data_IF_044961085608
#
_entry.id   IF_044961085608
#
_cell.length_a   1.000
_cell.length_b   1.000
_cell.length_c   1.000
_cell.angle_alpha   90.00
_cell.angle_beta   90.00
_cell.angle_gamma   90.00
#
_symmetry.space_group_name_H-M   'P 1'
#
loop_
_entity.id
_entity.type
_entity.pdbx_description
1 polymer ?
#
# COMPACT_ATOMS: atom_id res chain seq x y z
N UNK A 1 22.31 12.40 -22.74
CA UNK A 1 21.39 11.56 -22.24
C UNK A 1 21.57 10.69 -21.66
N UNK A 2 21.52 10.84 -20.65
CA UNK A 2 21.65 9.41 -19.06
C UNK A 2 21.04 8.72 -19.46
N UNK A 3 21.89 7.13 -19.05
CA UNK A 3 21.71 5.81 -19.10
C UNK A 3 20.15 5.63 -18.95
N UNK A 4 19.97 6.26 -18.18
CA UNK A 4 18.10 6.07 -17.99
C UNK A 4 17.31 7.04 -18.13
N UNK A 5 17.42 7.84 -19.32
CA UNK A 5 16.49 8.81 -20.14
C UNK A 5 15.36 8.14 -20.41
N UNK A 6 14.47 8.14 -19.84
CA UNK A 6 12.65 8.25 -20.01
C UNK A 6 12.21 6.71 -19.11
N UNK A 7 13.03 6.23 -18.19
CA UNK A 7 12.56 5.04 -17.62
C UNK A 7 12.13 5.81 -16.10
N UNK A 8 10.86 5.47 -15.75
CA UNK A 8 10.36 5.50 -14.51
C UNK A 8 10.54 4.16 -13.62
N UNK A 9 11.30 3.97 -12.33
CA UNK A 9 11.14 3.00 -11.79
C UNK A 9 9.91 3.43 -10.64
N UNK A 10 8.92 2.53 -10.51
CA UNK A 10 7.77 2.47 -9.28
C UNK A 10 8.54 1.49 -8.13
N UNK A 11 8.80 1.51 -6.80
CA UNK A 11 8.89 0.98 -5.89
C UNK A 11 7.59 0.88 -4.74
N UNK A 12 7.36 -0.91 -4.34
CA UNK A 12 6.46 -0.73 -3.23
C UNK A 12 7.33 -0.38 -1.69
N UNK A 13 7.31 0.60 -0.47
CA UNK A 13 8.01 1.17 0.33
C UNK A 13 8.83 -0.25 1.30
N UNK A 14 7.69 -0.79 2.10
CA UNK A 14 7.65 -1.63 3.14
C UNK A 14 8.42 -2.73 2.68
N UNK A 15 9.46 -3.48 3.07
CA UNK A 15 10.02 -4.57 2.98
C UNK A 15 10.16 -4.77 0.88
N UNK A 16 10.65 -3.59 0.35
CA UNK A 16 10.77 -3.49 -0.49
C UNK A 16 11.96 -2.59 -0.92
N UNK A 17 11.69 -1.03 -0.37
CA UNK A 17 12.75 0.19 -0.16
C UNK A 17 13.35 -0.43 0.76
N UNK A 18 12.63 -0.59 2.33
CA UNK A 18 13.13 -0.55 3.60
C UNK A 18 13.08 -2.22 3.80
N UNK A 19 13.97 -2.53 4.70
CA UNK A 19 14.40 -4.02 5.54
C UNK A 19 13.26 -4.27 6.14
N UNK A 20 13.47 -5.88 6.73
CA UNK A 20 12.44 -6.11 7.85
C UNK A 20 12.43 -5.34 9.04
N UNK A 21 13.54 -4.43 9.18
CA UNK A 21 13.87 -3.93 10.18
C UNK A 21 13.12 -2.62 10.03
N UNK A 22 12.40 -2.17 8.83
CA UNK A 22 12.00 -0.71 8.83
C UNK A 22 12.97 0.34 7.98
N UNK A 23 14.75 -0.15 7.87
CA UNK A 23 15.93 0.68 7.86
C UNK A 23 15.90 0.34 5.91
N UNK A 24 16.62 1.58 5.49
CA UNK A 24 16.71 1.72 4.52
C UNK A 24 18.17 1.43 3.73
N UNK A 25 18.24 0.42 3.31
CA UNK A 25 19.79 -0.30 2.93
C UNK A 25 20.52 1.08 2.30
N UNK A 26 21.80 1.47 2.73
CA UNK A 26 22.61 1.77 2.02
C UNK A 26 22.76 2.20 0.46
N UNK A 27 22.97 0.81 -0.08
CA UNK A 27 22.96 0.42 -1.19
C UNK A 27 21.99 0.72 -2.13
N UNK A 28 20.38 0.75 -1.48
CA UNK A 28 19.54 1.08 -2.25
C UNK A 28 19.73 3.03 -2.40
N UNK A 29 19.76 3.58 -1.63
CA UNK A 29 20.55 5.04 -1.44
C UNK A 29 21.53 5.75 -2.83
N UNK A 30 22.49 5.00 -2.48
CA UNK A 30 23.46 5.04 -3.77
C UNK A 30 22.78 4.82 -5.02
N UNK A 31 22.74 3.67 -5.72
CA UNK A 31 21.75 3.43 -6.61
C UNK A 31 20.60 4.30 -7.11
N UNK A 32 20.19 4.64 -6.24
CA UNK A 32 18.81 5.77 -6.77
C UNK A 32 19.35 6.65 -7.07
N UNK A 33 20.60 7.30 -6.73
CA UNK A 33 21.00 8.61 -6.59
C UNK A 33 21.70 8.77 -8.02
N UNK A 34 22.63 7.36 -8.38
CA UNK A 34 23.32 7.61 -9.69
C UNK A 34 22.14 7.00 -10.37
N UNK A 35 21.05 6.69 -10.62
CA UNK A 35 19.48 5.94 -11.43
C UNK A 35 19.29 7.87 -11.68
N UNK A 36 18.94 8.69 -10.67
CA UNK A 36 18.46 9.84 -10.79
C UNK A 36 19.39 10.98 -11.87
N UNK A 37 20.52 10.87 -11.49
CA UNK A 37 22.06 11.38 -12.02
C UNK A 37 21.75 11.76 -13.50
N UNK A 38 21.54 9.70 -13.91
CA UNK A 38 22.07 9.67 -15.09
C UNK A 38 20.30 9.65 -15.84
N UNK A 39 19.48 10.56 -15.40
CA UNK A 39 18.07 11.11 -15.88
C UNK A 39 16.93 9.73 -15.88
N UNK A 40 16.88 9.03 -15.14
CA UNK A 40 15.81 7.72 -14.20
C UNK A 40 14.93 8.75 -13.34
N UNK A 41 13.85 8.48 -13.13
CA UNK A 41 12.60 8.89 -12.40
C UNK A 41 12.13 7.42 -11.75
N UNK A 42 12.13 8.11 -10.41
CA UNK A 42 12.08 7.08 -9.25
C UNK A 42 10.63 8.01 -8.76
N UNK A 43 9.57 6.85 -8.54
CA UNK A 43 8.30 7.09 -7.84
C UNK A 43 8.20 6.06 -6.39
N UNK A 44 7.56 5.93 -5.65
CA UNK A 44 7.50 5.37 -4.75
C UNK A 44 5.41 4.53 -4.87
N UNK A 45 5.15 3.81 -4.67
CA UNK A 45 3.89 3.09 -4.85
C UNK A 45 3.37 2.47 -3.67
N UNK A 46 2.64 2.83 -2.48
CA UNK A 46 2.06 2.72 -1.08
C UNK A 46 1.02 2.20 -0.77
N UNK A 47 0.67 1.65 0.41
CA UNK A 47 -0.76 1.29 0.62
C UNK A 47 -1.05 2.68 1.85
N UNK A 48 0.18 3.16 1.93
CA UNK A 48 -0.27 4.26 3.09
C UNK A 48 -1.29 5.86 2.53
N UNK A 49 -1.54 6.35 3.46
CA UNK A 49 -2.15 7.64 2.76
C UNK A 49 -1.13 8.54 2.86
N UNK A 50 -1.30 9.56 2.57
CA UNK A 50 -0.16 10.52 2.05
C UNK A 50 0.14 11.05 2.95
N UNK A 51 -0.70 11.54 4.37
CA UNK A 51 0.17 11.66 5.47
C UNK A 51 0.53 10.97 6.12
N UNK A 52 0.30 9.35 6.46
CA UNK A 52 1.18 8.55 6.81
C UNK A 52 2.81 8.24 6.05
N UNK A 53 2.50 8.15 4.76
CA UNK A 53 3.55 8.77 4.21
C UNK A 53 4.71 9.68 4.14
N UNK A 54 4.40 10.97 4.20
CA UNK A 54 4.75 11.78 4.32
C UNK A 54 6.48 11.83 5.15
N UNK A 55 6.19 10.98 6.28
CA UNK A 55 7.12 11.20 7.10
C UNK A 55 8.38 10.22 6.53
N UNK A 56 7.90 9.49 5.79
CA UNK A 56 8.80 8.62 4.98
C UNK A 56 9.57 8.80 3.59
N UNK A 57 9.12 9.83 2.88
CA UNK A 57 8.78 10.22 1.48
C UNK A 57 10.36 11.34 1.42
N UNK A 58 10.76 11.52 2.31
CA UNK A 58 11.89 12.35 2.23
C UNK A 58 13.38 11.25 2.99
N UNK A 59 12.98 10.70 3.53
CA UNK A 59 13.89 9.33 3.68
C UNK A 59 14.59 8.70 2.55
N UNK A 60 14.17 8.89 1.67
CA UNK A 60 14.68 8.32 0.17
C UNK A 60 14.30 9.11 -0.95
N UNK A 61 15.92 9.72 -1.72
CA UNK A 61 15.83 10.86 -2.44
C UNK A 61 14.78 9.75 -3.60
N UNK A 62 13.47 10.83 -4.09
CA UNK A 62 12.63 10.39 -5.15
C UNK A 62 12.58 12.23 -5.82
N UNK A 63 12.46 11.90 -7.31
CA UNK A 63 12.07 13.07 -8.51
C UNK A 63 11.18 12.73 -9.19
N UNK A 64 9.62 12.14 -8.71
CA UNK A 64 8.82 12.01 -9.32
C UNK A 64 7.52 12.06 -8.02
N UNK A 65 6.36 12.10 -8.57
CA UNK A 65 5.53 12.29 -7.72
C UNK A 65 5.15 10.65 -7.06
N UNK A 66 4.58 10.52 -5.81
CA UNK A 66 4.34 9.56 -5.23
C UNK A 66 2.65 8.97 -5.87
N UNK A 67 2.78 7.79 -5.47
CA UNK A 67 1.10 7.02 -5.63
C UNK A 67 1.16 6.12 -4.36
N UNK A 68 0.05 7.02 -3.50
CA UNK A 68 -0.15 6.60 -2.27
C UNK A 68 -1.66 5.86 -2.11
N UNK A 69 -2.55 5.61 -1.47
CA UNK A 69 -3.49 5.02 -0.92
C UNK A 69 -3.88 3.49 -2.25
N UNK A 70 -3.05 2.75 -2.33
CA UNK A 70 -2.68 1.72 -3.33
C UNK A 70 -3.08 1.85 -4.68
N UNK A 71 -2.39 3.09 -4.77
CA UNK A 71 -3.14 3.89 -6.43
C UNK A 71 -4.43 4.65 -6.30
N UNK A 72 -4.93 4.93 -5.40
CA UNK A 72 -6.13 5.74 -5.99
C UNK A 72 -5.75 7.39 -5.35
N UNK A 73 -4.31 7.74 -5.42
CA UNK A 73 -3.55 9.04 -5.74
C UNK A 73 -2.61 9.54 -6.30
N UNK A 74 -1.97 10.20 -6.84
CA UNK A 74 -0.63 10.57 -7.51
C UNK A 74 -0.63 11.96 -6.62
N UNK A 75 0.26 11.76 -5.36
CA UNK A 75 0.34 13.04 -4.77
C UNK A 75 1.84 13.87 -5.15
N UNK A 76 2.36 15.12 -5.41
CA UNK A 76 3.33 15.83 -5.04
C UNK A 76 3.56 16.26 -3.87
N UNK A 77 4.90 15.92 -3.05
CA UNK A 77 4.97 16.22 -1.80
C UNK A 77 5.56 17.58 -2.00
N UNK A 78 6.68 17.76 -2.83
CA UNK A 78 7.23 19.10 -3.48
C UNK A 78 6.40 20.43 -3.28
N UNK A 79 5.16 19.53 -4.28
CA UNK A 79 4.47 21.09 -4.71
C UNK A 79 2.88 20.91 -3.91
N UNK A 80 2.95 20.20 -2.73
CA UNK A 80 2.12 19.84 -1.44
C UNK A 80 0.59 19.60 -2.26
N UNK A 81 0.31 18.78 -3.51
CA UNK A 81 -0.64 19.17 -4.23
C UNK A 81 -1.14 17.36 -4.98
N UNK A 82 -2.41 17.01 -4.79
CA UNK A 82 -2.47 15.77 -5.36
C UNK A 82 -2.75 16.62 -7.16
N UNK A 83 -2.49 15.28 -7.82
CA UNK A 83 -2.07 15.46 -9.60
C UNK A 83 -3.32 14.89 -9.88
N UNK A 84 -3.61 13.61 -9.48
CA UNK A 84 -4.93 12.56 -9.95
C UNK A 84 -5.02 11.88 -8.66
N UNK A 85 -6.75 11.92 -8.58
CA UNK A 85 -7.27 11.22 -7.76
C UNK A 85 -8.15 10.57 -8.14
N UNK A 86 -9.27 9.11 -7.84
CA UNK A 86 -9.79 8.45 -8.08
C UNK A 86 -10.75 7.76 -6.31
N UNK A 87 -11.40 8.78 -6.06
CA UNK A 87 -11.99 8.37 -5.03
C UNK A 87 -13.28 7.43 -4.96
N UNK A 88 -13.39 6.76 -3.72
CA UNK A 88 -14.78 5.53 -3.71
C UNK A 88 -16.04 6.14 -4.24
N UNK A 89 -16.70 5.22 -4.77
CA UNK A 89 -18.17 5.52 -5.83
C UNK A 89 -19.51 6.06 -4.51
N UNK A 90 -20.00 6.95 -4.26
CA UNK A 90 -21.25 6.78 -3.16
C UNK A 90 -21.80 6.03 -2.98
N UNK A 91 -22.10 4.83 -3.58
CA UNK A 91 -22.82 3.32 -3.47
C UNK A 91 -21.98 2.80 -1.97
N UNK A 92 -20.37 2.97 -1.92
CA UNK A 92 -19.57 2.69 -0.89
C UNK A 92 -19.70 2.57 0.07
N UNK A 93 -20.62 3.73 0.57
CA UNK A 93 -21.06 4.15 2.07
C UNK A 93 -21.93 2.79 2.54
N UNK A 94 -23.34 2.40 1.56
CA UNK A 94 -24.26 1.30 1.92
C UNK A 94 -23.39 0.10 2.30
N UNK A 95 -22.76 -0.46 0.92
CA UNK A 95 -21.17 -2.01 1.50
C UNK A 95 -20.50 -1.07 2.76
N UNK A 96 -20.10 -0.45 2.88
CA UNK A 96 -19.47 0.18 4.08
C UNK A 96 -20.02 -0.26 5.61
N UNK A 97 -21.25 0.32 5.50
CA UNK A 97 -22.61 0.15 6.68
C UNK A 97 -22.82 -1.28 7.22
N UNK A 98 -23.08 -2.00 5.79
CA UNK A 98 -23.36 -3.54 6.20
C UNK A 98 -22.33 -3.88 6.46
N UNK A 99 -21.37 -3.77 5.98
CA UNK A 99 -20.03 -4.70 6.58
C UNK A 99 -19.77 -4.46 7.92
N UNK A 100 -19.61 -2.90 8.46
CA UNK A 100 -20.01 -2.57 10.16
C UNK A 100 -20.88 -3.19 10.77
N UNK A 101 -21.96 -2.97 10.62
CA UNK A 101 -23.41 -3.96 11.39
C UNK A 101 -22.99 -5.32 10.89
N UNK A 102 -22.06 -6.25 10.25
CA UNK A 102 -22.22 -7.68 10.34
C UNK A 102 -21.29 -8.02 11.10
N UNK A 103 -20.08 -6.96 11.19
CA UNK A 103 -18.69 -7.42 11.21
C UNK A 103 -18.38 -6.32 12.54
N UNK A 104 -19.16 -6.23 13.78
CA UNK A 104 -18.64 -5.11 14.91
C UNK A 104 -17.33 -5.15 15.30
N UNK A 105 -17.21 -6.19 15.12
CA UNK A 105 -15.85 -6.90 16.44
C UNK A 105 -14.99 -6.69 15.53
N UNK A 106 -14.81 -5.99 14.07
CA UNK A 106 -13.93 -5.99 13.54
C UNK A 106 -13.12 -4.36 13.21
N UNK A 107 -12.87 -3.87 13.27
CA UNK A 107 -11.98 -2.06 12.90
C UNK A 107 -12.02 -2.19 11.92
N UNK A 108 -12.72 -0.82 11.55
CA UNK A 108 -12.78 -0.12 9.86
C UNK A 108 -12.46 1.51 10.01
N UNK A 109 -12.08 1.53 9.25
CA UNK A 109 -11.11 2.48 8.66
C UNK A 109 -12.06 3.56 7.21
N UNK A 110 -12.20 5.01 7.09
CA UNK A 110 -12.48 5.52 6.41
C UNK A 110 -11.77 6.55 5.72
N UNK A 111 -10.54 6.49 4.78
CA UNK A 111 -9.48 7.32 4.97
C UNK A 111 -10.07 8.28 3.51
N UNK A 112 -9.69 9.77 4.04
CA UNK A 112 -10.07 11.11 3.88
C UNK A 112 -8.69 11.41 3.39
N UNK A 113 -8.46 12.35 2.27
CA UNK A 113 -7.29 12.94 1.63
C UNK A 113 -6.54 13.66 3.04
N UNK A 114 -6.81 13.94 4.22
CA UNK A 114 -6.39 14.81 5.49
C UNK A 114 -6.24 13.72 6.67
N UNK A 115 -7.30 12.81 6.79
CA UNK A 115 -7.68 12.40 7.92
C UNK A 115 -8.70 10.66 7.62
N UNK A 116 -8.41 9.90 9.00
CA UNK A 116 -8.65 8.57 8.92
C UNK A 116 -9.77 8.53 9.76
N UNK A 117 -11.13 8.37 9.68
CA UNK A 117 -12.30 8.07 10.22
C UNK A 117 -12.16 6.32 10.91
N UNK A 118 -12.34 6.04 11.89
CA UNK A 118 -12.51 5.35 12.61
C UNK A 118 -13.90 4.46 13.29
N UNK A 119 -14.32 3.15 12.81
CA UNK A 119 -15.45 2.63 13.57
C UNK A 119 -15.22 1.14 14.14
N UNK A 120 -16.21 0.49 14.36
CA UNK A 120 -16.39 -0.58 15.16
C UNK A 120 -14.88 -1.20 16.31
N UNK A 121 -14.95 -2.13 16.72
CA UNK A 121 -14.42 -3.10 18.03
C UNK A 121 -12.81 -2.59 18.38
N UNK A 122 -12.10 -3.57 17.98
CA UNK A 122 -10.95 -2.93 18.39
C UNK A 122 -9.69 -1.98 18.04
N UNK A 123 -9.63 -0.83 18.59
CA UNK A 123 -8.76 0.09 18.40
C UNK A 123 -7.26 -0.11 18.41
N UNK A 124 -7.03 -1.22 18.31
CA UNK A 124 -5.20 -1.18 18.33
C UNK A 124 -4.78 -0.60 17.07
N UNK A 125 -5.24 -1.33 15.70
CA UNK A 125 -4.35 -0.59 14.68
C UNK A 125 -4.53 1.13 14.97
N UNK A 126 -5.36 2.13 15.69
CA UNK A 126 -5.68 3.33 15.32
C UNK A 126 -5.15 3.93 16.41
N UNK A 127 -4.55 3.20 17.84
CA UNK A 127 -3.46 3.36 18.18
C UNK A 127 -2.28 3.08 17.62
N UNK A 128 -2.00 2.80 16.77
CA UNK A 128 -0.40 2.44 15.73
C UNK A 128 -0.37 3.53 14.73
N UNK A 129 -1.36 4.20 14.18
CA UNK A 129 -1.25 5.02 13.80
C UNK A 129 -1.12 6.40 14.39
N UNK A 130 -1.78 6.77 15.32
CA UNK A 130 -2.07 7.56 15.99
C UNK A 130 -0.49 8.09 16.57
N UNK A 131 -0.30 7.08 16.71
CA UNK A 131 1.94 7.01 17.32
C UNK A 131 2.67 7.30 15.95
N UNK A 132 1.79 6.86 15.03
CA UNK A 132 2.38 7.56 13.75
C UNK A 132 2.01 8.89 13.30
N UNK A 133 1.72 9.67 13.87
CA UNK A 133 0.77 10.89 13.66
C UNK A 133 -0.09 11.06 12.77
N UNK A 134 -0.67 10.27 12.29
CA UNK A 134 -1.50 10.14 11.58
C UNK A 134 -2.90 10.18 12.04
N UNK A 135 -3.45 11.69 11.62
CA UNK A 135 -4.83 12.21 11.87
C UNK A 135 -5.98 11.06 12.68
N UNK A 136 -6.75 10.53 13.23
CA UNK A 136 -7.41 10.00 13.75
C UNK A 136 -8.69 10.71 14.49
N UNK A 137 -9.83 10.24 14.10
CA UNK A 137 -10.92 10.80 14.37
C UNK A 137 -12.02 9.60 14.35
N UNK A 138 -13.02 9.99 15.28
CA UNK A 138 -14.33 9.03 15.37
C UNK A 138 -15.50 9.69 15.57
N UNK A 139 -16.21 9.65 14.42
CA UNK A 139 -17.42 9.90 14.21
C UNK A 139 -18.65 9.46 13.53
N UNK A 140 -19.97 9.65 13.15
CA UNK A 140 -20.84 8.68 12.68
C UNK A 140 -20.82 8.29 11.32
N UNK A 141 -21.34 7.30 10.81
CA UNK A 141 -20.62 7.38 9.35
C UNK A 141 -21.48 8.61 8.35
N UNK A 142 -22.47 9.25 8.83
CA UNK A 142 -23.28 9.92 8.12
C UNK A 142 -22.41 11.44 8.16
N UNK A 143 -21.29 11.65 9.07
CA UNK A 143 -20.74 12.96 9.16
C UNK A 143 -19.29 12.81 8.80
N UNK A 144 -19.22 11.94 7.70
CA UNK A 144 -17.96 11.94 7.50
C UNK A 144 -17.63 12.53 6.22
N UNK A 145 -17.06 13.21 6.13
CA UNK A 145 -17.09 14.06 5.05
C UNK A 145 -16.46 13.29 3.65
N UNK A 146 -16.81 13.47 2.29
CA UNK A 146 -16.48 13.20 1.20
C UNK A 146 -14.94 14.53 0.27
N UNK A 147 -14.06 13.96 -0.53
CA UNK A 147 -14.04 12.40 -0.67
C UNK A 147 -13.66 11.32 0.18
N UNK A 148 -14.23 10.11 0.33
CA UNK A 148 -13.39 8.81 0.52
C UNK A 148 -12.61 8.34 -0.57
N UNK A 149 -11.25 7.98 -0.03
CA UNK A 149 -10.16 7.65 -1.08
C UNK A 149 -9.79 5.95 -0.61
N UNK A 150 -10.01 5.51 0.01
CA UNK A 150 -9.74 4.29 0.45
C UNK A 150 -10.83 3.78 1.76
N UNK A 151 -11.15 2.91 2.18
CA UNK A 151 -11.45 1.86 3.39
C UNK A 151 -10.62 0.82 3.71
N UNK A 152 -10.62 1.08 4.88
CA UNK A 152 -9.84 -0.55 5.42
C UNK A 152 -10.81 -1.23 6.64
N UNK A 153 -10.73 -2.38 5.94
CA UNK A 153 -11.20 -4.14 7.47
C UNK A 153 -9.90 -4.30 7.81
N UNK A 154 -9.77 -4.11 9.51
CA UNK A 154 -8.54 -5.10 10.03
C UNK A 154 -9.24 -5.73 11.13
N UNK A 155 -9.06 -7.11 11.63
CA UNK A 155 -9.25 -7.71 12.48
C UNK A 155 -7.42 -7.48 13.56
N UNK A 156 -8.25 -7.09 14.93
CA UNK A 156 -7.02 -6.98 15.61
C UNK A 156 -6.59 -8.48 16.18
N UNK A 157 -4.85 -8.90 15.77
CA UNK A 157 -4.62 -9.81 16.13
C UNK A 157 -4.14 -10.18 17.70
N UNK A 158 -4.94 -9.51 18.92
CA UNK A 158 -4.43 -9.61 20.35
C UNK A 158 -4.11 -10.80 20.45
N UNK A 159 -2.72 -11.47 20.74
CA UNK A 159 -2.65 -12.57 20.68
C UNK A 159 -3.40 -12.68 22.36
N UNK A 160 -3.89 -14.33 22.19
CA UNK A 160 -4.76 -14.38 22.98
C UNK A 160 -3.80 -14.73 24.76
N UNK A 161 -4.65 -14.34 25.65
CA UNK A 161 -3.66 -13.93 26.71
C UNK A 161 -3.74 -15.56 27.47
N UNK A 162 -2.96 -15.95 27.83
CA UNK A 162 -2.89 -17.08 28.61
C UNK A 162 -3.64 -16.80 29.97
N UNK A 163 -3.55 -17.80 30.91
CA UNK A 163 -4.73 -17.90 32.19
C UNK A 163 -3.85 -17.01 32.72
N UNK A 164 -2.49 -16.84 32.84
CA UNK A 164 -1.55 -15.87 33.68
C UNK A 164 -1.73 -14.28 33.17
N UNK A 165 -2.49 -14.03 32.03
CA UNK A 165 -2.41 -12.55 31.22
C UNK A 165 -1.30 -12.62 30.74
N UNK A 166 -0.46 -13.17 30.55
CA UNK A 166 0.45 -12.91 29.19
C UNK A 166 0.55 -13.53 27.76
N UNK A 167 0.84 -12.24 26.90
CA UNK A 167 0.69 -12.05 25.65
C UNK A 167 1.42 -13.81 24.95
N UNK A 168 0.07 -14.46 24.53
CA UNK A 168 1.00 -15.68 23.66
C UNK A 168 1.34 -14.97 22.61
N UNK A 169 2.45 -15.51 21.98
CA UNK A 169 2.91 -15.19 20.16
C UNK A 169 1.99 -15.83 18.76
N UNK A 170 0.69 -16.00 19.45
CA UNK A 170 -0.68 -16.40 19.05
C UNK A 170 -1.61 -15.50 18.52
N UNK A 171 -2.19 -15.30 17.26
CA UNK A 171 -2.82 -14.79 16.80
C UNK A 171 -5.06 -15.25 17.66
N UNK A 172 -5.57 -14.17 17.82
CA UNK A 172 -7.07 -14.90 18.40
C UNK A 172 -7.88 -16.08 17.89
N UNK A 173 -7.31 -15.53 16.42
CA UNK A 173 -7.91 -16.90 15.41
C UNK A 173 -6.91 -17.64 14.41
N UNK A 174 -7.21 -18.84 14.25
CA UNK A 174 -6.12 -19.59 13.49
C UNK A 174 -5.98 -19.03 12.11
N UNK A 175 -5.21 -19.40 11.34
CA UNK A 175 -4.90 -18.68 10.13
C UNK A 175 -6.12 -19.00 8.83
N UNK A 176 -6.48 -20.25 9.08
CA UNK A 176 -7.92 -21.16 8.61
C UNK A 176 -9.15 -20.13 8.68
N UNK A 177 -9.46 -19.73 10.22
CA UNK A 177 -10.64 -18.80 10.70
C UNK A 177 -10.42 -17.08 9.96
N UNK A 178 -9.00 -17.21 9.77
CA UNK A 178 -8.64 -15.22 9.50
C UNK A 178 -8.90 -15.47 7.86
N UNK A 179 -8.38 -16.95 7.20
CA UNK A 179 -8.58 -16.85 6.21
C UNK A 179 -10.07 -16.98 5.46
N UNK A 180 -11.01 -18.10 6.44
CA UNK A 180 -12.19 -18.04 5.99
C UNK A 180 -12.81 -16.50 6.22
N UNK A 181 -12.38 -15.98 7.22
CA UNK A 181 -13.28 -14.56 7.37
C UNK A 181 -13.05 -13.42 6.11
N UNK A 182 -11.41 -13.01 6.01
CA UNK A 182 -11.27 -12.10 5.56
C UNK A 182 -11.33 -12.37 4.39
N UNK A 183 -11.30 -13.57 4.08
CA UNK A 183 -11.94 -13.93 2.07
C UNK A 183 -13.03 -13.78 2.11
N UNK A 184 -13.75 -13.89 2.57
CA UNK A 184 -15.27 -13.57 2.75
C UNK A 184 -15.48 -12.26 2.41
N UNK A 185 -15.17 -11.55 3.09
CA UNK A 185 -15.51 -9.80 3.05
C UNK A 185 -14.47 -9.24 2.08
N UNK A 186 -13.39 -9.90 1.48
CA UNK A 186 -12.83 -9.00 0.41
C UNK A 186 -13.36 -9.29 -0.44
N UNK A 187 -13.85 -10.94 -1.05
CA UNK A 187 -15.18 -11.23 -2.09
C UNK A 187 -16.30 -10.06 -2.60
N UNK A 188 -16.90 -10.16 -0.69
CA UNK A 188 -18.21 -9.50 -1.32
C UNK A 188 -17.35 -7.95 -1.78
N UNK A 189 -16.59 -7.47 -1.28
CA UNK A 189 -16.31 -6.21 -2.09
C UNK A 189 -15.56 -6.51 -3.38
N UNK A 190 -15.50 -7.01 -4.03
CA UNK A 190 -15.05 -7.49 -4.95
C UNK A 190 -16.11 -7.84 -5.84
N UNK A 191 -17.01 -7.82 -5.44
CA UNK A 191 -18.46 -8.32 -6.53
C UNK A 191 -18.74 -7.59 -7.30
N UNK A 192 -19.12 -7.85 -8.18
CA UNK A 192 -19.75 -6.96 -9.63
C UNK A 192 -20.84 -6.05 -8.78
N UNK A 193 -20.72 -4.82 -9.31
CA UNK A 193 -21.75 -3.57 -9.61
C UNK A 193 -21.04 -3.01 -7.58
N UNK A 194 -20.57 -2.78 -7.05
CA UNK A 194 -19.62 -2.17 -5.96
C UNK A 194 -19.18 -1.32 -6.21
N UNK A 195 -18.28 -1.03 -7.44
CA UNK A 195 -17.37 0.09 -7.50
C UNK A 195 -16.14 -0.38 -6.84
N UNK A 196 -15.47 -1.26 -6.56
CA UNK A 196 -14.23 -1.24 -5.66
C UNK A 196 -13.67 -2.44 -6.14
N UNK A 197 -12.42 -2.06 -5.38
CA UNK A 197 -11.63 -3.12 -5.57
C UNK A 197 -10.46 -3.35 -4.24
N UNK A 198 -10.48 -4.67 -3.80
CA UNK A 198 -10.22 -4.86 -2.50
C UNK A 198 -8.65 -5.65 -2.63
N UNK A 199 -7.85 -5.47 -2.20
CA UNK A 199 -6.48 -6.53 -1.79
C UNK A 199 -5.99 -6.79 -0.54
N UNK A 200 -5.58 -7.44 0.21
CA UNK A 200 -4.76 -8.26 1.01
C UNK A 200 -3.70 -8.29 1.07
N UNK A 201 -3.34 -6.87 1.86
CA UNK A 201 -1.57 -6.31 2.50
C UNK A 201 -1.53 -7.46 3.55
N UNK A 202 -2.00 -7.52 4.42
CA UNK A 202 -2.14 -8.77 5.62
C UNK A 202 -2.58 -9.66 5.53
N UNK A 203 -2.64 -10.77 6.21
CA UNK A 203 -3.83 -11.58 6.75
C UNK A 203 -5.01 -11.19 7.06
N UNK A 204 -4.78 -10.20 7.79
CA UNK A 204 -6.13 -9.68 9.28
C UNK A 204 -6.29 -8.34 8.33
N UNK A 205 -5.91 -7.59 7.49
CA UNK A 205 -6.35 -6.30 6.60
C UNK A 205 -6.41 -6.29 5.42
N UNK A 206 -7.83 -5.70 5.08
CA UNK A 206 -8.05 -5.74 3.87
C UNK A 206 -8.05 -3.66 3.34
N UNK A 207 -7.76 -3.87 2.00
CA UNK A 207 -7.82 -2.30 1.50
C UNK A 207 -8.54 -2.44 0.31
N UNK A 208 -9.54 -1.20 0.55
CA UNK A 208 -10.36 -1.17 -0.89
C UNK A 208 -10.47 0.06 -1.28
N UNK A 209 -10.31 0.25 -2.63
CA UNK A 209 -10.08 1.27 -3.29
C UNK A 209 -11.01 1.51 -4.71
N UNK A 210 -11.46 2.59 -5.07
CA UNK A 210 -12.37 2.80 -6.62
C UNK A 210 -12.07 2.22 -7.53
N UNK A 211 -12.98 1.25 -8.19
CA UNK A 211 -12.00 0.15 -9.08
C UNK A 211 -11.79 1.09 -10.37
N UNK A 212 -10.28 0.44 -11.02
CA UNK A 212 -9.80 0.93 -11.86
C UNK A 212 -8.78 2.08 -11.05
N UNK A 213 -8.49 1.60 -9.43
CA UNK A 213 -7.35 2.56 -8.79
C UNK A 213 -6.03 1.34 -8.58
N UNK A 214 -5.70 1.25 -9.30
CA UNK A 214 -4.34 0.34 -8.42
C UNK A 214 -3.24 0.59 -8.47
N UNK A 215 -2.28 0.46 -7.41
CA UNK A 215 -0.69 0.54 -7.91
C UNK A 215 -0.03 0.35 -9.47
N UNK A 216 -0.55 -0.54 -10.24
CA UNK A 216 -0.14 -0.67 -11.40
C UNK A 216 -1.02 0.91 -12.25
N UNK A 217 -2.34 0.75 -12.38
CA UNK A 217 -2.86 1.61 -13.52
C UNK A 217 -2.01 2.99 -12.89
N UNK A 218 -2.18 2.75 -11.39
CA UNK A 218 -1.46 4.48 -11.11
C UNK A 218 -0.02 4.70 -11.68
N UNK A 219 0.50 3.49 -12.19
CA UNK A 219 1.77 3.89 -12.21
C UNK A 219 2.14 3.95 -14.00
N UNK A 220 1.24 3.08 -14.68
CA UNK A 220 0.95 3.45 -15.78
C UNK A 220 0.77 5.00 -16.44
N UNK A 221 -0.43 5.46 -15.58
CA UNK A 221 -0.89 6.75 -15.93
C UNK A 221 -0.03 7.61 -15.13
N UNK A 222 1.13 7.53 -14.32
CA UNK A 222 2.45 8.24 -13.99
C UNK A 222 3.52 8.63 -14.73
N UNK A 223 3.77 7.37 -15.41
CA UNK A 223 4.68 6.85 -16.81
C UNK A 223 4.34 8.10 -18.04
N UNK A 224 2.95 7.74 -17.91
CA UNK A 224 2.27 9.00 -19.43
C UNK A 224 2.66 9.92 -19.04
N UNK A 225 2.12 10.48 -17.56
CA UNK A 225 2.12 12.42 -17.21
C UNK A 225 3.61 12.78 -17.07
N UNK A 226 5.19 11.66 -17.12
CA UNK A 226 6.27 12.32 -16.66
C UNK A 226 6.76 11.95 -18.35
N UNK A 227 6.19 11.62 -19.05
CA UNK A 227 6.98 11.49 -20.27
C UNK A 227 7.98 10.50 -20.84
N UNK A 228 7.88 9.56 -19.61
CA UNK A 228 8.94 8.10 -19.78
C UNK A 228 7.70 7.02 -20.47
N UNK A 229 8.60 6.40 -21.35
CA UNK A 229 8.53 5.09 -21.95
C UNK A 229 8.86 3.75 -21.25
N UNK A 230 9.30 3.70 -20.12
CA UNK A 230 9.98 2.44 -19.69
C UNK A 230 9.23 2.05 -18.33
N UNK A 231 8.90 1.08 -17.90
CA UNK A 231 8.02 1.06 -16.30
C UNK A 231 8.63 -0.24 -15.82
N UNK A 232 9.66 0.48 -15.15
CA UNK A 232 10.11 -1.22 -13.82
C UNK A 232 9.68 -0.44 -12.79
N UNK A 233 9.35 -2.10 -12.21
CA UNK A 233 8.51 -1.96 -11.10
C UNK A 233 9.27 -2.77 -9.86
N UNK A 234 9.08 -2.37 -8.85
CA UNK A 234 9.55 -3.47 -7.68
C UNK A 234 8.73 -4.01 -6.73
N UNK A 235 8.57 -4.79 -5.75
CA UNK A 235 7.55 -5.15 -5.10
C UNK A 235 7.85 -6.50 -4.32
N UNK A 236 7.26 -6.91 -3.14
CA UNK A 236 7.08 -8.02 -2.25
C UNK A 236 6.08 -8.77 -1.65
N UNK A 237 4.98 -8.10 -1.93
CA UNK A 237 3.82 -8.70 -1.18
C UNK A 237 2.37 -8.42 -2.70
N UNK A 238 1.67 -9.57 -1.92
CA UNK A 238 0.60 -10.11 -2.62
C UNK A 238 -0.31 -8.24 -3.32
N UNK A 239 -0.59 -7.38 -2.62
CA UNK A 239 -1.23 -5.61 -3.18
C UNK A 239 -0.06 -5.29 -4.20
N UNK A 240 1.64 -6.01 -3.82
CA UNK A 240 2.03 -4.67 -5.96
C UNK A 240 1.73 -6.02 -7.02
N UNK A 241 1.38 -7.18 -7.15
CA UNK A 241 0.62 -7.79 -8.23
C UNK A 241 0.33 -7.56 -9.36
N UNK A 242 -0.86 -6.30 -8.80
CA UNK A 242 -1.16 -5.08 -9.71
C UNK A 242 -0.29 -4.47 -10.77
N UNK A 243 1.32 -3.82 -9.73
CA UNK A 243 1.93 -3.15 -10.23
C UNK A 243 3.27 -3.49 -10.77
N UNK A 244 3.69 -5.04 -10.77
CA UNK A 244 4.11 -5.90 -10.94
C UNK A 244 4.03 -5.90 -12.57
N UNK A 245 2.39 -6.62 -12.71
CA UNK A 245 2.07 -6.69 -14.01
C UNK A 245 1.60 -5.96 -15.21
N UNK A 246 1.82 -4.06 -14.43
CA UNK A 246 2.12 -3.45 -15.32
C UNK A 246 3.55 -3.22 -15.75
N UNK A 247 4.61 -3.78 -15.42
CA UNK A 247 5.56 -3.15 -15.65
C UNK A 247 6.20 -3.33 -16.99
N UNK A 248 6.58 -2.71 -17.59
CA UNK A 248 8.39 -3.91 -18.53
C UNK A 248 8.93 -4.56 -18.38
N UNK A 249 9.44 -4.55 -17.37
CA UNK A 249 10.27 -5.07 -15.96
C UNK A 249 9.96 -5.06 -15.31
N UNK A 250 9.72 -6.26 -14.27
CA UNK A 250 9.06 -6.39 -12.81
C UNK A 250 10.20 -7.29 -11.80
N UNK A 251 10.30 -6.80 -10.82
CA UNK A 251 10.87 -7.17 -9.56
C UNK A 251 10.85 -7.36 -8.39
N UNK A 252 10.57 -9.02 -7.87
CA UNK A 252 10.51 -9.34 -6.48
C UNK A 252 11.73 -9.23 -5.79
N UNK A 253 11.15 -8.53 -4.35
CA UNK A 253 11.77 -8.81 -3.44
C UNK A 253 12.21 -10.21 -3.21
N UNK A 254 13.62 -10.73 -2.67
CA UNK A 254 14.08 -12.20 -2.57
C UNK A 254 13.42 -12.92 -1.34
N UNK A 255 13.39 -12.02 -0.37
CA UNK A 255 12.16 -12.54 0.78
C UNK A 255 10.42 -12.23 0.65
N UNK A 256 10.11 -11.58 -0.44
CA UNK A 256 9.02 -11.45 -0.80
C UNK A 256 8.12 -12.54 -0.78
N UNK A 257 7.04 -12.30 -0.91
CA UNK A 257 6.05 -13.38 -0.41
C UNK A 257 5.56 -14.37 -1.48
N UNK A 258 5.48 -15.84 -1.45
CA UNK A 258 6.52 -16.87 -2.07
C UNK A 258 4.77 -16.98 -3.24
N UNK A 259 3.66 -16.53 -2.90
CA UNK A 259 2.92 -16.79 -4.25
C UNK A 259 3.38 -15.77 -5.63
N UNK A 260 4.30 -14.54 -4.98
CA UNK A 260 4.66 -13.60 -6.47
C UNK A 260 6.22 -13.94 -6.69
N UNK A 261 6.68 -14.74 -5.65
CA UNK A 261 8.32 -15.59 -6.22
C UNK A 261 7.85 -16.81 -7.40
N UNK A 262 6.58 -17.20 -7.77
CA UNK A 262 5.96 -18.62 -8.31
C UNK A 262 5.76 -17.94 -9.59
N UNK A 263 5.82 -16.75 -9.70
CA UNK A 263 4.76 -15.87 -11.40
C UNK A 263 5.82 -15.94 -11.72
N UNK A 264 7.17 -15.95 -12.20
CA UNK A 264 8.36 -15.90 -13.27
C UNK A 264 8.20 -14.63 -13.16
N UNK A 265 8.68 -13.63 -12.11
CA UNK A 265 9.16 -12.13 -12.29
C UNK A 265 10.64 -11.87 -11.65
N UNK A 266 11.21 -11.36 -12.24
CA UNK A 266 12.82 -11.20 -11.65
C UNK A 266 13.09 -10.66 -10.38
N UNK A 267 13.80 -12.24 -9.95
CA UNK A 267 13.73 -12.52 -8.25
C UNK A 267 15.03 -11.56 -7.90
N UNK A 268 15.50 -10.50 -6.77
CA UNK A 268 16.25 -9.48 -6.78
C UNK A 268 16.83 -10.14 -5.20
N UNK A 269 17.86 -9.51 -4.21
CA UNK A 269 18.34 -9.76 -3.30
C UNK A 269 17.28 -9.72 -2.17
N UNK A 270 17.33 -10.13 -1.23
CA UNK A 270 16.37 -9.95 -0.12
C UNK A 270 16.24 -8.56 0.59
N UNK A 271 14.96 -8.25 1.08
CA UNK A 271 14.58 -6.51 1.35
C UNK A 271 15.95 -6.15 2.13
N UNK A 272 16.45 -6.76 3.21
CA UNK A 272 17.39 -6.53 3.52
C UNK A 272 18.90 -5.79 3.18
N UNK A 273 18.82 -6.38 1.68
CA UNK A 273 20.03 -6.24 1.30
C UNK A 273 20.35 -5.48 0.06
N UNK A 274 19.23 -4.82 0.04
CA UNK A 274 18.99 -3.68 -1.24
C UNK A 274 18.55 -4.16 -2.91
N UNK A 275 17.33 -4.27 -2.47
CA UNK A 275 15.96 -4.61 -3.46
C UNK A 275 16.25 -3.72 -5.25
N UNK A 276 16.18 -1.97 -4.35
CA UNK A 276 16.59 -0.97 -5.07
C UNK A 276 17.53 -1.22 -6.46
N UNK A 277 18.81 -1.36 -6.00
CA UNK A 277 20.14 -1.66 -6.05
C UNK A 277 20.55 -2.93 -7.15
N UNK A 278 19.67 -3.70 -6.89
CA UNK A 278 19.87 -4.98 -7.42
C UNK A 278 19.11 -4.68 -8.83
N UNK A 279 17.81 -4.50 -8.82
CA UNK A 279 16.68 -4.10 -10.15
C UNK A 279 17.58 -3.13 -10.56
N UNK A 280 18.65 -2.13 -10.22
CA UNK A 280 18.82 -0.86 -11.24
C UNK A 280 20.24 -1.75 -11.44
N UNK A 281 20.67 -1.97 -11.07
CA UNK A 281 22.14 -2.88 -11.74
C UNK A 281 21.77 -3.95 -12.75
N UNK A 282 20.66 -4.03 -12.97
CA UNK A 282 19.49 -4.94 -14.23
C UNK A 282 19.34 -4.21 -15.14
N UNK A 283 19.38 -2.98 -15.13
CA UNK A 283 19.14 -1.95 -16.24
C UNK A 283 19.99 -1.71 -17.25
#
# INVERSE_FOLDING_TARGET
MGKYTGVLLVSDWDRTVTGPDREIPPANTEAVLRFMEEGGRLSIATGHTRVSHKSRWDQLPTNAPQIVFNGAEIYDYRAARSLWQKPLPEETRELFADLLEEYPQLHFEIQCPGETYVFGGDMGLAEVFKKMGVPIREAPLAEVPRPWIQFAVSGSPEPPKDEAGKKQDQFRYSTAEIDALFGGINDRINAPGTGCRASRSLPFLIEAQAEGASKGETARRLLEMLGCHTLVCCGDALNDLSLLAAADRAFVAGDGAKELLALGYEITVPSAEGVLADAISRL
#
